data_IF_418792391963
#
_entry.id   IF_418792391963
#
_cell.length_a   1.000
_cell.length_b   1.000
_cell.length_c   1.000
_cell.angle_alpha   90.00
_cell.angle_beta   90.00
_cell.angle_gamma   90.00
#
_symmetry.space_group_name_H-M   'P 1'
#
loop_
_entity.id
_entity.type
_entity.pdbx_description
1 polymer ?
#
# COMPACT_ATOMS: atom_id res chain seq x y z
N UNK A 1 -25.81 20.85 19.49
CA UNK A 1 -24.83 20.67 20.60
C UNK A 1 -23.68 21.44 20.86
N UNK A 2 -23.31 22.03 21.32
CA UNK A 2 -21.81 22.23 21.58
C UNK A 2 -20.83 21.79 21.63
N UNK A 3 -20.05 21.29 20.69
CA UNK A 3 -18.72 20.06 20.62
C UNK A 3 -17.84 20.86 21.62
N UNK A 4 -17.41 19.47 22.82
CA UNK A 4 -16.19 20.10 23.67
C UNK A 4 -14.53 19.76 23.20
N UNK A 5 -13.96 20.53 23.43
CA UNK A 5 -12.47 19.84 23.13
C UNK A 5 -12.05 18.91 24.15
N UNK A 6 -12.17 19.36 25.33
CA UNK A 6 -11.79 17.91 26.19
C UNK A 6 -12.65 16.38 25.96
N UNK A 7 -13.63 16.56 25.53
CA UNK A 7 -14.16 15.28 24.99
C UNK A 7 -13.17 14.77 23.27
N UNK A 8 -13.43 15.76 22.60
CA UNK A 8 -12.08 15.31 21.52
C UNK A 8 -10.85 15.30 22.16
N UNK A 9 -10.19 15.40 22.66
CA UNK A 9 -8.78 15.12 23.13
C UNK A 9 -8.83 13.21 23.93
N UNK A 10 -9.84 13.35 24.55
CA UNK A 10 -10.36 12.41 25.42
C UNK A 10 -10.78 10.72 23.97
N UNK A 11 -11.32 11.60 23.69
CA UNK A 11 -11.48 10.31 21.97
C UNK A 11 -10.30 9.93 21.36
N UNK A 12 -9.47 11.26 20.74
CA UNK A 12 -8.26 11.07 20.32
C UNK A 12 -7.39 10.44 21.06
N UNK A 13 -7.50 10.37 22.51
CA UNK A 13 -6.18 9.36 23.13
C UNK A 13 -6.61 7.93 23.27
N UNK A 14 -8.02 7.94 23.21
CA UNK A 14 -9.15 6.42 23.29
C UNK A 14 -8.92 5.88 22.18
N UNK A 15 -9.08 6.10 20.76
CA UNK A 15 -9.12 5.43 19.85
C UNK A 15 -9.06 6.30 18.29
N UNK A 16 -7.96 7.34 18.92
CA UNK A 16 -7.77 8.12 17.51
C UNK A 16 -7.02 7.38 16.14
N UNK A 17 -6.32 6.52 16.51
CA UNK A 17 -6.10 5.54 15.21
C UNK A 17 -7.31 5.08 14.44
N UNK A 18 -8.54 5.02 14.94
CA UNK A 18 -9.85 4.70 14.41
C UNK A 18 -10.71 5.89 13.59
N UNK A 19 -10.22 7.28 14.26
CA UNK A 19 -10.65 8.20 13.93
C UNK A 19 -12.53 8.46 15.08
N UNK A 20 -12.04 8.65 15.87
CA UNK A 20 -13.23 8.24 16.94
C UNK A 20 -13.37 9.72 17.15
N UNK A 21 -12.48 10.75 16.96
CA UNK A 21 -12.48 12.39 17.70
C UNK A 21 -13.12 12.83 16.15
N UNK A 22 -12.85 12.52 14.91
CA UNK A 22 -13.67 12.41 14.04
C UNK A 22 -14.93 12.19 13.41
N UNK A 23 -15.20 11.12 14.34
CA UNK A 23 -16.65 10.47 13.79
C UNK A 23 -17.38 12.04 15.32
N UNK A 24 -17.06 12.10 16.45
CA UNK A 24 -17.59 12.84 17.25
C UNK A 24 -18.04 14.18 16.63
N UNK A 25 -16.82 15.03 15.54
CA UNK A 25 -16.52 16.34 15.08
C UNK A 25 -17.74 16.14 14.01
N UNK A 26 -18.22 15.11 13.26
CA UNK A 26 -19.05 15.02 12.52
C UNK A 26 -18.18 15.19 10.94
N UNK A 27 -16.68 14.60 10.86
CA UNK A 27 -16.28 14.51 9.72
C UNK A 27 -16.01 13.52 9.47
N UNK A 28 -16.66 12.79 9.11
CA UNK A 28 -16.89 11.28 8.45
C UNK A 28 -15.82 11.01 7.38
N UNK A 29 -15.36 11.78 6.26
CA UNK A 29 -14.31 11.24 5.15
C UNK A 29 -13.14 11.49 6.05
N UNK A 30 -12.89 11.72 7.40
CA UNK A 30 -11.37 11.91 7.98
C UNK A 30 -11.86 10.29 8.61
N UNK A 31 -12.84 10.21 9.52
CA UNK A 31 -13.07 9.32 10.07
C UNK A 31 -13.02 7.60 9.36
N UNK A 32 -13.29 7.84 8.08
CA UNK A 32 -13.27 6.94 7.31
C UNK A 32 -11.81 6.50 7.06
N UNK A 33 -11.04 7.81 6.64
CA UNK A 33 -9.24 7.77 5.78
C UNK A 33 -8.58 7.07 7.27
N UNK A 34 -9.13 7.36 8.74
CA UNK A 34 -8.18 7.21 9.77
C UNK A 34 -8.56 5.31 9.82
N UNK A 35 -9.53 4.91 9.65
CA UNK A 35 -9.95 3.63 10.35
C UNK A 35 -9.09 2.96 9.20
N UNK A 36 -9.39 3.64 8.06
CA UNK A 36 -8.74 2.60 7.06
C UNK A 36 -7.04 2.10 6.79
N UNK A 37 -6.61 3.75 7.54
CA UNK A 37 -5.17 3.94 7.73
C UNK A 37 -4.32 4.09 8.93
N UNK A 38 -4.93 3.69 10.09
CA UNK A 38 -4.95 3.07 11.17
C UNK A 38 -4.22 4.83 11.25
N UNK A 39 -4.73 5.68 11.66
CA UNK A 39 -4.85 7.15 11.70
C UNK A 39 -3.34 8.05 11.16
N UNK A 40 -3.63 7.36 9.46
CA UNK A 40 -2.71 8.19 8.80
C UNK A 40 -1.19 7.44 8.46
N UNK A 41 -1.26 6.11 8.75
CA UNK A 41 0.53 5.50 9.54
C UNK A 41 0.95 5.87 10.25
N UNK A 42 -0.45 6.54 11.84
CA UNK A 42 0.85 6.59 12.84
C UNK A 42 0.74 8.32 12.61
N UNK A 43 1.61 8.72 12.02
CA UNK A 43 1.76 10.06 11.65
C UNK A 43 0.90 11.48 11.83
N UNK A 44 0.01 10.50 11.23
CA UNK A 44 -1.47 12.09 11.06
C UNK A 44 -2.18 11.89 12.36
N UNK A 45 -2.21 10.67 13.42
CA UNK A 45 -2.71 11.03 14.53
C UNK A 45 -1.96 11.68 15.57
N UNK A 46 -0.55 11.67 15.29
CA UNK A 46 0.70 12.74 16.28
C UNK A 46 0.26 13.89 16.25
N UNK A 47 0.19 13.78 14.71
CA UNK A 47 -0.33 15.66 14.09
C UNK A 47 -1.21 16.24 14.52
N UNK A 48 -2.10 15.81 14.80
CA UNK A 48 -3.41 16.11 15.15
C UNK A 48 -3.53 16.61 16.77
N UNK A 49 -2.82 16.17 17.35
CA UNK A 49 -2.67 17.07 18.90
C UNK A 49 -3.07 18.70 18.31
N UNK A 50 -1.69 19.13 17.67
CA UNK A 50 -2.32 20.48 17.77
C UNK A 50 -3.65 21.01 17.10
N UNK A 51 -3.95 20.49 16.25
CA UNK A 51 -5.11 20.41 14.96
C UNK A 51 -6.38 20.20 16.07
N UNK A 52 -7.02 19.50 16.91
CA UNK A 52 -7.92 19.09 17.61
C UNK A 52 -8.92 20.44 17.91
N UNK A 53 -8.45 21.37 18.47
CA UNK A 53 -9.08 22.87 19.04
C UNK A 53 -9.79 23.42 17.89
N UNK A 54 -8.49 23.78 17.02
CA UNK A 54 -9.25 24.29 15.49
C UNK A 54 -10.24 23.62 14.70
N UNK A 55 -10.14 21.92 14.85
CA UNK A 55 -11.42 20.77 14.60
C UNK A 55 -12.49 21.09 14.99
N UNK A 56 -12.86 21.33 16.31
CA UNK A 56 -13.80 21.90 17.12
C UNK A 56 -14.30 23.18 16.96
N UNK A 57 -13.23 23.98 16.76
CA UNK A 57 -14.05 25.66 16.79
C UNK A 57 -14.78 25.68 15.44
N UNK A 58 -14.48 24.82 14.09
CA UNK A 58 -14.70 24.65 12.56
C UNK A 58 -15.90 24.02 13.01
N UNK A 59 -16.25 22.91 13.69
CA UNK A 59 -17.54 21.98 13.84
C UNK A 59 -18.33 22.70 14.69
N UNK A 60 -18.13 23.69 15.43
CA UNK A 60 -19.14 24.63 16.57
C UNK A 60 -19.98 25.68 15.83
N UNK A 61 -18.54 26.44 14.95
CA UNK A 61 -19.32 27.40 13.76
C UNK A 61 -20.19 26.72 12.41
N UNK A 62 -19.48 25.72 11.88
CA UNK A 62 -20.92 24.73 10.97
C UNK A 62 -22.16 25.19 11.64
N UNK A 63 -22.08 24.57 12.92
CA UNK A 63 -23.53 24.77 13.71
C UNK A 63 -24.29 25.82 14.11
N UNK A 64 -23.34 26.98 13.85
CA UNK A 64 -24.19 28.58 13.81
C UNK A 64 -24.34 28.87 12.59
N UNK A 65 -25.67 29.47 12.30
CA UNK A 65 -25.78 29.87 10.80
C UNK A 65 -25.66 30.94 10.12
N UNK A 66 -24.26 31.05 10.56
CA UNK A 66 -23.75 32.16 9.75
C UNK A 66 -22.32 31.98 9.07
N UNK A 67 -22.70 31.32 7.80
CA UNK A 67 -21.74 31.50 6.49
C UNK A 67 -22.69 32.59 5.67
N UNK A 68 -22.33 33.90 6.17
CA UNK A 68 -21.96 35.06 5.27
C UNK A 68 -21.15 35.54 4.43
N UNK A 69 -20.25 34.28 4.17
CA UNK A 69 -19.43 34.67 2.98
C UNK A 69 -19.37 34.05 2.11
N UNK A 70 -20.07 33.89 0.75
CA UNK A 70 -19.62 33.10 -0.34
C UNK A 70 -18.03 32.38 -0.36
N UNK A 71 -17.98 31.33 -1.14
CA UNK A 71 -16.63 30.96 -0.90
C UNK A 71 -15.87 31.51 -1.97
N UNK A 72 -14.94 32.21 -1.71
CA UNK A 72 -13.98 32.91 -3.08
C UNK A 72 -13.93 32.50 -3.79
N UNK A 73 -14.62 32.44 -5.16
CA UNK A 73 -13.88 32.02 -6.57
C UNK A 73 -13.35 31.59 -6.77
N UNK A 74 -11.95 31.49 -5.98
CA UNK A 74 -10.83 30.95 -5.84
C UNK A 74 -10.43 29.64 -6.35
N UNK A 75 -9.39 28.81 -6.81
CA UNK A 75 -8.80 27.38 -6.49
C UNK A 75 -8.47 27.57 -5.10
N UNK A 76 -9.00 26.66 -4.61
CA UNK A 76 -8.14 25.88 -3.21
C UNK A 76 -6.52 25.84 -3.20
N UNK A 77 -6.17 26.87 -2.47
CA UNK A 77 -4.41 26.78 -2.72
C UNK A 77 -3.66 24.95 -2.79
N UNK A 78 -3.04 24.68 -3.30
CA UNK A 78 -1.98 23.36 -3.52
C UNK A 78 -1.77 22.88 -1.83
N UNK A 79 -2.17 22.02 -1.20
CA UNK A 79 -1.20 21.48 -0.04
C UNK A 79 -0.26 20.65 -0.12
N UNK A 80 0.52 20.64 -0.10
CA UNK A 80 1.98 19.50 -0.02
C UNK A 80 2.04 18.84 0.66
N UNK A 81 1.02 18.49 2.08
CA UNK A 81 1.39 17.27 3.09
C UNK A 81 -0.56 16.87 2.36
N UNK A 82 -1.70 17.48 2.14
CA UNK A 82 -2.96 16.56 1.09
C UNK A 82 -1.94 15.89 -0.07
N UNK A 83 -1.12 16.05 -0.93
CA UNK A 83 -0.49 15.51 -2.28
C UNK A 83 0.11 14.52 -1.92
N UNK A 84 1.31 14.45 -0.55
CA UNK A 84 1.78 13.60 -0.06
C UNK A 84 0.51 12.39 0.65
N UNK A 85 -0.10 12.65 1.44
CA UNK A 85 -1.34 12.22 1.56
C UNK A 85 -2.07 11.44 0.57
N UNK A 86 -2.36 11.96 -0.57
CA UNK A 86 -2.90 11.74 -1.59
C UNK A 86 -1.82 10.33 -2.16
N UNK A 87 -0.77 10.36 -2.30
CA UNK A 87 0.09 9.26 -3.23
C UNK A 87 0.15 8.54 -2.31
N UNK A 88 0.38 8.88 -1.08
CA UNK A 88 0.46 7.53 0.14
C UNK A 88 -0.97 6.39 -0.02
N UNK A 89 -1.46 7.18 0.40
CA UNK A 89 -3.15 6.44 0.19
C UNK A 89 -3.61 5.95 -0.67
N UNK A 90 -2.98 6.43 -2.11
CA UNK A 90 -3.26 5.79 -3.36
C UNK A 90 -2.41 4.12 -3.72
N UNK A 91 -1.24 4.53 -3.02
CA UNK A 91 -0.24 3.11 -3.28
C UNK A 91 -0.91 2.33 -2.15
N UNK A 92 -1.38 2.41 -0.83
CA UNK A 92 -1.79 2.03 -0.07
C UNK A 92 -3.10 0.93 -0.43
N UNK A 93 -3.57 1.88 -1.42
CA UNK A 93 -5.00 1.13 -1.70
C UNK A 93 -4.69 0.16 -2.38
N UNK A 94 -3.95 0.77 -3.62
CA UNK A 94 -3.43 -0.27 -4.55
C UNK A 94 -2.58 -1.61 -4.11
N UNK A 95 -1.70 -1.47 -3.06
CA UNK A 95 -1.51 -2.68 -2.36
C UNK A 95 -1.94 -3.73 -2.20
N UNK A 96 -3.12 -2.79 -1.15
CA UNK A 96 -3.89 -3.78 -0.78
C UNK A 96 -5.17 -4.52 -1.81
N UNK A 97 -5.35 -3.30 -3.09
CA UNK A 97 -6.25 -4.53 -4.31
C UNK A 97 -5.14 -5.59 -4.67
N UNK A 98 -3.40 -5.23 -5.04
CA UNK A 98 -2.56 -6.01 -5.48
C UNK A 98 -2.35 -7.77 -4.78
N UNK A 99 -2.39 -7.54 -3.39
CA UNK A 99 -2.62 -8.58 -2.28
C UNK A 99 -4.39 -9.45 -2.42
N UNK A 100 -4.71 -8.80 -2.24
CA UNK A 100 -6.68 -8.78 -2.80
C UNK A 100 -6.87 -9.79 -3.69
N UNK A 101 -6.17 -9.64 -4.86
CA UNK A 101 -6.35 -9.74 -6.62
C UNK A 101 -5.52 -10.59 -6.99
N UNK A 102 -4.27 -11.26 -6.52
CA UNK A 102 -3.27 -12.33 -6.62
C UNK A 102 -3.88 -13.16 -7.52
N UNK A 103 -5.22 -13.86 -7.41
CA UNK A 103 -5.26 -14.72 -8.14
C UNK A 103 -6.10 -14.85 -9.36
N UNK A 104 -6.79 -13.23 -9.43
CA UNK A 104 -7.20 -12.52 -10.70
C UNK A 104 -6.94 -11.65 -11.44
N UNK A 105 -5.65 -12.23 -12.44
CA UNK A 105 -5.28 -11.14 -13.12
C UNK A 105 -6.01 -10.37 -14.19
N UNK A 106 -7.25 -10.45 -14.60
CA UNK A 106 -8.09 -10.27 -15.52
C UNK A 106 -8.74 -8.97 -14.67
N UNK A 107 -8.68 -9.11 -13.40
CA UNK A 107 -9.71 -8.21 -12.70
C UNK A 107 -8.59 -7.13 -12.21
N UNK A 108 -7.03 -7.42 -12.12
CA UNK A 108 -6.64 -6.61 -11.18
C UNK A 108 -6.39 -5.14 -12.74
N UNK A 109 -6.78 -5.24 -14.11
CA UNK A 109 -6.20 -4.39 -15.13
C UNK A 109 -7.77 -3.10 -14.69
N UNK A 110 -8.58 -3.35 -13.72
CA UNK A 110 -10.43 -2.72 -13.71
C UNK A 110 -10.06 -2.41 -11.85
N UNK A 111 -9.96 -2.87 -11.41
CA UNK A 111 -10.05 -3.58 -9.81
C UNK A 111 -8.73 -2.78 -9.00
N UNK A 112 -7.47 -2.57 -9.67
CA UNK A 112 -6.34 -1.73 -9.29
C UNK A 112 -6.33 -0.70 -9.38
N UNK A 113 -7.13 0.16 -10.75
CA UNK A 113 -6.91 1.49 -10.93
C UNK A 113 -8.24 2.68 -10.25
N UNK A 114 -9.32 1.39 -10.14
CA UNK A 114 -10.73 2.27 -9.06
C UNK A 114 -10.20 2.28 -7.43
N UNK A 115 -9.10 1.10 -7.02
CA UNK A 115 -8.95 1.14 -5.80
C UNK A 115 -7.67 2.56 -5.32
N UNK A 116 -6.62 2.68 -6.07
CA UNK A 116 -5.48 3.56 -6.14
C UNK A 116 -6.55 5.05 -6.44
N UNK A 117 -7.33 5.15 -6.99
CA UNK A 117 -8.35 6.27 -7.23
C UNK A 117 -9.19 6.48 -6.66
N UNK A 118 -10.02 5.50 -5.66
CA UNK A 118 -10.20 5.62 -4.73
C UNK A 118 -9.76 6.05 -3.44
N UNK A 119 -8.73 5.87 -3.38
CA UNK A 119 -7.83 6.29 -1.97
C UNK A 119 -7.43 7.61 -2.06
N UNK A 120 -6.77 8.39 -3.80
CA UNK A 120 -6.52 9.16 -4.11
C UNK A 120 -7.76 10.64 -3.75
N UNK A 121 -8.63 9.88 -3.98
CA UNK A 121 -10.01 10.86 -4.25
C UNK A 121 -10.30 11.04 -2.59
N UNK A 122 -10.56 10.10 -1.90
CA UNK A 122 -10.67 10.04 -0.48
C UNK A 122 -10.11 11.19 0.69
N UNK A 123 -8.35 10.85 0.01
CA UNK A 123 -7.93 12.36 0.46
C UNK A 123 -7.95 13.85 0.25
N UNK A 124 -8.71 13.89 -0.94
CA UNK A 124 -8.85 14.97 -1.95
C UNK A 124 -10.17 16.01 -1.23
N UNK A 125 -11.24 14.83 -1.01
CA UNK A 125 -12.43 15.03 -0.11
C UNK A 125 -12.14 15.27 1.22
N UNK A 126 -11.24 15.85 2.22
CA UNK A 126 -10.80 15.85 3.32
C UNK A 126 -11.33 17.45 3.31
N UNK A 127 -11.69 17.99 4.14
CA UNK A 127 -11.76 18.92 4.57
C UNK A 127 -12.42 19.60 3.66
N UNK A 128 -12.66 21.31 3.60
CA UNK A 128 -13.61 22.06 2.05
C UNK A 128 -13.31 21.55 0.78
N UNK A 129 -12.31 20.97 0.56
CA UNK A 129 -12.28 20.63 -0.88
C UNK A 129 -12.86 19.45 -1.23
N UNK A 130 -12.48 19.27 -2.91
CA UNK A 130 -13.27 18.10 -3.55
C UNK A 130 -12.11 18.36 -4.35
N UNK A 131 -12.10 16.62 -5.10
CA UNK A 131 -11.09 16.54 -6.82
C UNK A 131 -13.06 15.86 -7.57
N UNK A 132 -12.06 16.32 -8.89
CA UNK A 132 -13.08 15.75 -9.81
C UNK A 132 -12.91 14.10 -10.05
N UNK A 133 -13.54 13.15 -8.98
CA UNK A 133 -13.54 11.97 -9.07
C UNK A 133 -13.04 11.06 -10.24
N UNK A 134 -14.47 11.68 -11.37
CA UNK A 134 -14.07 10.84 -13.02
C UNK A 134 -12.87 11.02 -13.35
N UNK A 135 -11.99 12.28 -13.27
CA UNK A 135 -11.00 12.72 -14.32
C UNK A 135 -10.02 12.09 -13.58
N UNK A 136 -9.77 11.88 -11.97
CA UNK A 136 -8.56 11.02 -11.31
C UNK A 136 -9.15 9.47 -12.01
N UNK A 137 -9.86 8.64 -11.91
CA UNK A 137 -10.02 7.59 -12.06
C UNK A 137 -10.01 7.08 -13.62
N UNK A 138 -10.26 8.26 -14.61
CA UNK A 138 -9.87 8.34 -15.91
C UNK A 138 -8.36 7.74 -16.16
N UNK A 139 -7.53 9.06 -15.10
CA UNK A 139 -5.97 9.15 -14.75
C UNK A 139 -5.57 7.57 -14.69
N UNK A 140 -5.75 6.79 -13.42
CA UNK A 140 -5.79 5.85 -13.37
C UNK A 140 -5.49 4.36 -14.26
N UNK A 141 -7.38 4.51 -15.14
CA UNK A 141 -7.39 3.48 -15.93
C UNK A 141 -6.55 3.65 -16.72
N UNK A 142 -5.81 5.06 -17.86
CA UNK A 142 -5.19 5.32 -18.99
C UNK A 142 -3.90 4.62 -18.18
N UNK A 143 -3.44 4.77 -16.97
CA UNK A 143 -1.72 4.78 -16.69
C UNK A 143 -1.66 3.44 -16.13
N UNK A 144 -2.52 2.45 -15.68
CA UNK A 144 -2.62 1.22 -15.28
C UNK A 144 -2.35 0.33 -16.13
N UNK A 145 -2.19 -0.08 -17.32
CA UNK A 145 -2.00 -0.71 -18.46
C UNK A 145 -0.28 -0.80 -18.89
N UNK A 146 -0.42 0.76 -18.63
CA UNK A 146 1.49 0.82 -18.85
C UNK A 146 2.16 0.19 -17.97
N UNK A 147 1.93 0.16 -16.30
CA UNK A 147 2.56 -0.46 -15.48
C UNK A 147 2.18 -1.74 -15.32
N UNK A 148 1.82 -2.29 -16.33
CA UNK A 148 0.98 -4.13 -15.75
C UNK A 148 2.06 -4.73 -15.73
N UNK A 149 1.78 -5.53 -14.63
CA UNK A 149 3.10 -6.47 -14.12
C UNK A 149 4.13 -6.22 -12.72
N UNK A 150 4.58 -4.97 -12.77
CA UNK A 150 4.78 -4.24 -11.98
C UNK A 150 4.69 -4.47 -10.63
N UNK A 151 5.59 -4.49 -9.59
CA UNK A 151 5.02 -4.87 -8.07
C UNK A 151 4.79 -3.46 -7.31
N UNK A 152 5.31 -2.28 -8.00
CA UNK A 152 5.64 -0.67 -7.94
C UNK A 152 3.98 -0.05 -8.78
N UNK A 153 3.31 -0.84 -9.16
CA UNK A 153 2.83 -0.20 -10.69
C UNK A 153 1.51 0.75 -9.42
N UNK A 154 1.10 0.43 -8.11
CA UNK A 154 0.44 1.42 -7.72
C UNK A 154 1.31 2.98 -7.37
N UNK A 155 2.45 2.71 -7.49
CA UNK A 155 3.49 4.32 -7.22
C UNK A 155 3.30 4.91 -8.64
N UNK A 156 3.43 4.68 -9.42
CA UNK A 156 3.19 5.58 -11.01
C UNK A 156 1.68 5.88 -11.14
N UNK A 157 0.99 5.22 -11.11
CA UNK A 157 -0.45 5.45 -11.45
C UNK A 157 -1.28 6.21 -10.43
N UNK A 158 -0.78 6.49 -8.83
CA UNK A 158 -1.22 6.63 -7.91
C UNK A 158 -0.53 8.05 -7.91
N UNK A 159 0.34 8.61 -8.27
CA UNK A 159 1.18 9.92 -8.43
C UNK A 159 0.44 10.65 -9.68
N UNK A 160 0.26 10.11 -10.90
CA UNK A 160 -0.40 10.72 -11.65
C UNK A 160 -2.25 10.80 -11.66
N UNK A 161 -2.81 10.11 -10.85
CA UNK A 161 -3.80 10.75 -10.00
C UNK A 161 -3.72 11.87 -9.03
N UNK A 162 -3.06 11.87 -8.28
CA UNK A 162 -2.50 13.06 -7.52
C UNK A 162 -2.18 14.12 -7.80
N UNK A 163 -1.52 13.94 -9.22
CA UNK A 163 -1.38 15.51 -9.99
C UNK A 163 -2.81 15.40 -10.52
N UNK A 164 -3.84 14.93 -11.23
CA UNK A 164 -4.99 15.19 -11.72
C UNK A 164 -5.72 15.90 -10.56
N UNK A 165 -5.74 14.64 -9.27
CA UNK A 165 -6.85 15.63 -8.37
C UNK A 165 -6.64 16.99 -7.79
N UNK A 166 -4.79 17.32 -7.96
CA UNK A 166 -4.81 18.70 -7.90
C UNK A 166 -4.76 19.69 -8.16
N UNK A 167 -4.79 19.08 -9.98
CA UNK A 167 -5.30 20.26 -11.45
C UNK A 167 -6.94 20.69 -11.05
N UNK A 168 -7.59 19.12 -10.77
CA UNK A 168 -9.15 19.35 -11.05
C UNK A 168 -9.80 19.70 -9.47
N UNK A 169 -8.57 20.53 -8.35
CA UNK A 169 -9.24 20.29 -7.24
C UNK A 169 -10.69 21.56 -6.99
N UNK A 170 -11.77 21.62 -6.30
CA UNK A 170 -12.10 22.11 -6.43
C UNK A 170 -13.50 22.55 -4.70
N UNK A 171 -13.49 23.56 -4.46
CA UNK A 171 -14.00 23.94 -2.90
C UNK A 171 -15.77 23.21 -2.69
N UNK A 172 -16.23 22.51 -1.82
CA UNK A 172 -17.06 21.68 -1.82
C UNK A 172 -18.02 22.49 -1.48
N UNK A 173 -19.29 22.08 -2.00
CA UNK A 173 -20.80 23.60 -2.06
C UNK A 173 -20.80 23.34 -0.22
N UNK A 174 -21.58 24.44 0.25
CA UNK A 174 -22.08 24.66 1.74
C UNK A 174 -22.97 23.30 2.13
N UNK A 175 -22.76 22.67 3.32
CA UNK A 175 -23.72 21.69 3.26
C UNK A 175 -25.08 22.26 4.09
N UNK A 176 -26.39 22.21 3.15
CA UNK A 176 -27.47 22.37 3.87
C UNK A 176 -27.87 22.44 4.79
N UNK A 177 -28.51 23.44 5.64
CA UNK A 177 -29.10 22.70 7.00
C UNK A 177 -29.94 22.26 7.36
N UNK A 178 -29.54 21.22 8.17
CA UNK A 178 -30.83 20.27 8.58
C UNK A 178 -29.92 18.82 8.32
N UNK A 179 -29.15 18.47 7.52
CA UNK A 179 -28.72 17.02 6.92
C UNK A 179 -27.87 16.71 8.33
N UNK A 180 -27.84 16.50 9.23
CA UNK A 180 -27.41 15.88 10.00
C UNK A 180 -27.89 14.50 10.35
N UNK A 181 -27.40 13.99 9.94
CA UNK A 181 -27.76 12.08 9.80
C UNK A 181 -27.34 11.92 11.11
N UNK A 182 -28.02 11.35 11.50
CA UNK A 182 -28.26 10.61 13.39
C UNK A 182 -27.11 9.42 12.98
N UNK A 183 -26.38 9.38 14.52
CA UNK A 183 -25.41 8.65 14.41
C UNK A 183 -25.34 7.12 13.84
N UNK A 184 -26.20 6.49 14.09
CA UNK A 184 -26.37 5.32 13.29
C UNK A 184 -26.53 4.43 11.65
N UNK A 185 -26.84 5.50 10.92
CA UNK A 185 -26.98 5.58 9.50
C UNK A 185 -25.28 5.79 8.95
N UNK A 186 -25.05 7.02 9.94
CA UNK A 186 -23.71 7.26 9.49
C UNK A 186 -22.18 6.41 9.76
N UNK A 187 -22.52 5.60 11.04
CA UNK A 187 -21.80 4.54 11.87
C UNK A 187 -22.11 3.03 10.58
N UNK A 188 -23.16 3.20 9.95
CA UNK A 188 -23.20 1.49 9.03
C UNK A 188 -22.87 1.85 8.02
N UNK A 189 -22.62 3.44 7.13
CA UNK A 189 -22.28 3.36 6.16
C UNK A 189 -20.44 3.28 6.17
N UNK A 190 -20.04 3.77 7.21
CA UNK A 190 -18.81 3.97 7.13
C UNK A 190 -18.17 2.56 7.64
N UNK A 191 -19.06 1.65 8.24
CA UNK A 191 -18.65 0.00 8.55
C UNK A 191 -18.56 -0.83 7.28
N UNK A 192 -19.35 -0.29 6.79
CA UNK A 192 -19.39 -1.43 5.22
C UNK A 192 -18.79 -0.89 4.34
N UNK A 193 -18.23 0.62 4.22
CA UNK A 193 -16.81 1.00 3.88
C UNK A 193 -15.42 0.73 3.85
N UNK A 194 -15.68 0.47 5.49
CA UNK A 194 -14.26 -0.27 6.00
C UNK A 194 -14.36 -1.88 5.55
N UNK A 195 -15.69 -2.78 6.02
CA UNK A 195 -15.58 -4.16 5.79
C UNK A 195 -15.39 -4.20 4.35
N UNK A 196 -15.63 -3.76 3.12
CA UNK A 196 -15.78 -3.46 1.97
C UNK A 196 -13.86 -3.69 1.10
N UNK A 197 -13.29 -2.84 2.13
CA UNK A 197 -11.75 -2.60 2.21
C UNK A 197 -11.01 -3.25 2.47
N UNK A 198 -11.42 -3.91 3.70
CA UNK A 198 -10.87 -4.85 5.02
C UNK A 198 -10.89 -6.15 4.29
N UNK A 199 -12.08 -6.40 3.91
CA UNK A 199 -12.50 -7.95 3.93
C UNK A 199 -11.78 -8.76 2.94
N UNK A 200 -11.31 -8.30 1.68
CA UNK A 200 -10.32 -8.61 0.88
C UNK A 200 -9.21 -8.95 1.07
N UNK A 201 -8.85 -7.63 1.77
CA UNK A 201 -7.14 -8.37 2.40
C UNK A 201 -7.58 -8.75 3.41
N UNK A 202 -8.03 -9.12 4.66
CA UNK A 202 -8.13 -10.05 5.68
C UNK A 202 -8.30 -11.77 4.87
N UNK A 203 -9.46 -11.91 3.98
CA UNK A 203 -9.16 -13.28 3.61
C UNK A 203 -8.02 -13.83 2.57
N UNK A 204 -6.76 -12.56 2.16
CA UNK A 204 -5.44 -12.71 1.65
C UNK A 204 -4.53 -13.15 2.29
N UNK A 205 -4.82 -12.37 3.35
CA UNK A 205 -3.52 -12.63 4.79
C UNK A 205 -3.87 -14.15 5.39
N UNK A 206 -5.16 -14.21 5.45
CA UNK A 206 -5.67 -15.33 6.48
C UNK A 206 -5.24 -16.57 4.98
N UNK A 207 -5.54 -17.06 3.89
CA UNK A 207 -5.13 -17.67 2.73
C UNK A 207 -3.73 -17.63 2.57
N UNK A 208 -3.28 -16.40 2.61
CA UNK A 208 -1.77 -16.18 1.28
C UNK A 208 -0.93 -15.58 2.63
N UNK A 209 -0.89 -16.58 3.82
CA UNK A 209 0.31 -15.18 4.63
C UNK A 209 1.55 -15.19 4.07
N UNK A 210 2.20 -16.57 3.78
CA UNK A 210 3.23 -16.83 3.08
C UNK A 210 3.66 -15.88 2.00
N UNK A 211 2.83 -15.85 1.02
CA UNK A 211 2.55 -15.11 -0.26
C UNK A 211 2.77 -13.50 -0.32
N UNK A 212 1.57 -13.52 1.19
CA UNK A 212 1.70 -11.65 1.58
C UNK A 212 3.21 -11.21 1.80
N UNK A 213 3.48 -12.29 2.96
CA UNK A 213 4.78 -11.62 3.65
C UNK A 213 5.95 -11.83 2.47
N UNK A 214 6.04 -12.50 1.57
CA UNK A 214 7.02 -12.23 0.32
C UNK A 214 6.56 -11.50 -0.49
N UNK A 215 5.17 -10.82 -0.98
CA UNK A 215 5.39 -9.52 -1.81
C UNK A 215 5.36 -8.53 -0.64
N UNK A 216 4.65 -8.09 0.18
CA UNK A 216 5.16 -7.19 1.37
C UNK A 216 6.63 -6.86 1.09
N UNK A 217 7.48 -7.71 1.81
CA UNK A 217 9.28 -7.93 1.59
C UNK A 217 10.02 -7.01 0.33
N UNK A 218 9.31 -8.21 -0.67
CA UNK A 218 9.42 -7.48 -2.31
C UNK A 218 9.64 -5.71 -2.59
N UNK A 219 8.11 -5.92 -2.30
CA UNK A 219 7.68 -4.08 -1.88
C UNK A 219 8.70 -3.22 -1.02
N UNK A 220 9.09 -3.39 -0.38
CA UNK A 220 9.82 -3.09 1.04
C UNK A 220 11.17 -2.64 0.16
N UNK A 221 11.74 -4.18 -0.67
CA UNK A 221 12.97 -3.97 -0.82
C UNK A 221 13.47 -3.11 -2.10
N UNK A 222 12.16 -3.35 -3.41
CA UNK A 222 12.28 -2.11 -4.11
C UNK A 222 11.91 -1.09 -3.78
N UNK A 223 11.25 -0.63 -2.87
CA UNK A 223 11.44 0.63 -2.31
C UNK A 223 12.57 1.44 -2.17
N UNK A 224 13.31 0.50 -1.09
CA UNK A 224 14.75 0.98 -0.76
C UNK A 224 16.20 0.85 -1.87
N UNK A 225 15.21 -0.01 -2.62
CA UNK A 225 16.56 0.26 -4.11
C UNK A 225 15.89 1.21 -4.95
N UNK A 226 14.73 2.08 -5.12
CA UNK A 226 14.77 2.94 -5.77
C UNK A 226 16.07 4.59 -5.00
N UNK A 227 16.26 4.12 -3.53
CA UNK A 227 17.11 4.82 -2.69
C UNK A 227 18.99 4.37 -3.10
N UNK A 228 19.36 3.69 -4.10
CA UNK A 228 20.48 2.45 -4.20
C UNK A 228 21.43 4.10 -4.23
N UNK A 229 21.45 5.36 -4.78
CA UNK A 229 22.47 6.37 -5.12
C UNK A 229 22.75 7.60 -3.67
N UNK A 230 21.35 6.96 -2.91
CA UNK A 230 21.80 7.64 -1.53
C UNK A 230 21.62 6.91 -0.02
N UNK A 231 22.67 6.22 0.05
CA UNK A 231 22.94 5.17 0.73
C UNK A 231 22.59 5.49 2.41
N UNK A 232 22.97 7.04 2.57
CA UNK A 232 22.30 7.04 3.86
C UNK A 232 20.61 7.25 4.08
N UNK A 233 19.82 7.63 3.37
CA UNK A 233 18.58 7.55 3.41
C UNK A 233 17.88 6.21 3.29
N UNK A 234 18.84 5.73 2.70
CA UNK A 234 18.12 3.72 2.70
C UNK A 234 18.47 4.02 3.67
N UNK A 235 19.51 3.81 4.47
CA UNK A 235 19.31 3.66 5.88
C UNK A 235 18.82 4.07 6.98
N UNK A 236 18.20 5.51 6.58
CA UNK A 236 16.69 6.12 7.51
C UNK A 236 15.61 5.45 7.21
N UNK A 237 15.46 5.29 5.69
CA UNK A 237 14.23 4.75 5.46
C UNK A 237 13.84 3.31 6.41
N UNK A 238 15.27 2.38 6.26
CA UNK A 238 15.18 0.97 6.82
C UNK A 238 15.06 1.33 7.82
N UNK A 239 15.99 1.97 8.88
CA UNK A 239 15.18 2.25 10.36
C UNK A 239 14.01 2.82 10.48
N UNK A 240 13.68 3.85 9.67
CA UNK A 240 12.23 4.05 10.36
C UNK A 240 11.05 3.24 9.99
N UNK A 241 11.49 2.44 8.92
CA UNK A 241 10.03 0.80 8.42
C UNK A 241 10.43 -0.27 9.67
N UNK A 242 11.44 -0.15 10.42
CA UNK A 242 11.77 -0.79 11.00
C UNK A 242 11.38 -0.56 13.08
N UNK A 243 11.19 0.83 13.28
CA UNK A 243 10.37 1.38 14.26
C UNK A 243 9.62 0.47 15.04
N UNK A 244 8.27 0.37 14.25
CA UNK A 244 7.01 -0.64 14.40
C UNK A 244 7.93 -1.83 15.37
N UNK A 245 8.61 -2.29 14.93
CA UNK A 245 9.34 -3.41 14.92
C UNK A 245 9.78 -3.63 16.51
N UNK A 246 10.81 -3.04 16.54
CA UNK A 246 11.94 -2.28 17.49
C UNK A 246 10.78 -1.62 18.67
N UNK A 247 9.98 -1.48 18.85
CA UNK A 247 8.53 -0.78 19.88
C UNK A 247 7.95 -2.10 20.32
N UNK A 248 7.61 -2.90 19.44
CA UNK A 248 7.22 -4.11 19.76
C UNK A 248 7.99 -4.92 20.79
N UNK A 249 9.45 -5.14 20.11
CA UNK A 249 10.44 -5.80 20.95
C UNK A 249 10.75 -5.52 22.49
N UNK A 250 10.38 -3.91 22.31
CA UNK A 250 10.69 -3.19 23.79
C UNK A 250 9.34 -3.79 24.46
N UNK A 251 8.54 -3.81 23.87
CA UNK A 251 6.73 -3.62 24.84
C UNK A 251 7.23 -4.94 25.30
N UNK A 252 7.66 -5.93 24.77
CA UNK A 252 7.19 -7.49 24.88
C UNK A 252 8.55 -7.77 25.67
N UNK A 253 8.93 -7.45 26.37
CA UNK A 253 10.91 -7.42 26.74
C UNK A 253 11.71 -8.14 26.05
N UNK A 254 11.39 -8.04 24.49
CA UNK A 254 12.48 -8.59 23.91
C UNK A 254 12.78 -9.74 23.27
N UNK A 255 12.90 -10.57 24.20
CA UNK A 255 13.22 -12.23 23.70
C UNK A 255 12.44 -12.79 23.39
N UNK A 256 11.15 -13.07 23.49
CA UNK A 256 10.34 -14.21 22.51
C UNK A 256 9.87 -13.80 20.89
N UNK A 257 9.78 -12.43 20.71
CA UNK A 257 9.71 -12.25 19.70
C UNK A 257 10.86 -11.93 18.20
N UNK A 258 12.34 -11.86 19.13
CA UNK A 258 13.31 -12.03 18.72
C UNK A 258 13.73 -13.46 17.97
N UNK A 259 13.31 -14.57 18.80
CA UNK A 259 13.35 -15.86 18.76
C UNK A 259 12.22 -16.06 17.80
N UNK A 260 10.53 -15.94 17.76
CA UNK A 260 10.07 -15.88 16.62
C UNK A 260 10.40 -15.81 14.96
N UNK A 261 10.70 -14.27 15.51
CA UNK A 261 11.46 -13.77 14.42
C UNK A 261 12.61 -14.30 13.40
N UNK A 262 13.58 -14.71 14.54
CA UNK A 262 15.12 -15.34 13.78
C UNK A 262 14.37 -16.54 13.45
N UNK A 263 13.09 -17.62 14.01
CA UNK A 263 12.43 -18.75 13.27
C UNK A 263 11.84 -18.24 11.82
N UNK A 264 11.23 -17.51 11.69
CA UNK A 264 10.62 -16.71 10.36
C UNK A 264 11.26 -16.35 9.40
N UNK A 265 12.65 -15.65 10.02
CA UNK A 265 13.58 -15.20 8.99
C UNK A 265 14.68 -16.91 8.32
N UNK A 266 15.12 -17.60 9.55
CA UNK A 266 15.35 -19.39 9.11
C UNK A 266 14.11 -19.62 8.48
N UNK A 267 13.38 -20.04 8.79
CA UNK A 267 12.22 -20.69 7.51
C UNK A 267 12.32 -20.03 6.21
N UNK A 268 12.15 -18.37 5.80
CA UNK A 268 12.47 -17.91 4.44
C UNK A 268 13.98 -17.80 4.05
N UNK A 269 14.99 -17.93 4.86
CA UNK A 269 15.88 -17.89 4.30
C UNK A 269 16.55 -19.62 3.97
N UNK A 270 15.71 -20.56 4.86
CA UNK A 270 16.19 -22.13 4.77
C UNK A 270 14.86 -22.22 2.99
N UNK A 271 13.84 -21.68 2.98
CA UNK A 271 12.78 -22.20 1.97
C UNK A 271 13.75 -21.17 0.71
N UNK A 272 14.02 -20.16 0.81
CA UNK A 272 15.19 -19.98 -0.31
C UNK A 272 16.32 -20.35 -0.75
N UNK A 273 17.23 -20.99 0.36
CA UNK A 273 18.28 -21.78 0.26
C UNK A 273 17.71 -23.51 -0.34
N UNK A 274 16.90 -24.12 -0.20
CA UNK A 274 16.42 -25.43 -0.62
C UNK A 274 16.00 -25.08 -2.28
N UNK A 275 15.50 -23.73 -2.53
CA UNK A 275 14.93 -24.04 -3.86
C UNK A 275 16.04 -23.20 -5.05
N UNK A 276 17.70 -22.82 -4.37
CA UNK A 276 18.91 -22.43 -5.00
C UNK A 276 19.33 -24.05 -5.17
N UNK A 277 19.44 -24.95 -4.28
CA UNK A 277 19.76 -26.08 -4.05
C UNK A 277 19.35 -26.97 -4.90
N UNK A 278 17.60 -26.91 -5.24
CA UNK A 278 17.37 -27.83 -6.51
C UNK A 278 17.60 -27.56 -7.71
N UNK A 279 17.25 -26.12 -7.84
CA UNK A 279 17.86 -25.00 -9.09
C UNK A 279 19.23 -25.82 -9.45
N UNK A 280 20.31 -26.07 -8.86
CA UNK A 280 21.43 -26.81 -8.04
C UNK A 280 21.60 -27.65 -9.44
N UNK A 281 21.08 -28.55 -8.34
CA UNK A 281 20.56 -29.93 -8.43
C UNK A 281 19.96 -30.16 -10.52
N UNK A 282 19.26 -29.48 -10.18
CA UNK A 282 18.54 -29.92 -12.03
C UNK A 282 19.25 -28.96 -13.12
N UNK A 283 20.11 -28.23 -13.07
CA UNK A 283 21.60 -28.16 -13.59
C UNK A 283 22.86 -28.97 -13.54
N UNK A 284 23.07 -29.89 -12.39
CA UNK A 284 23.56 -30.69 -12.05
C UNK A 284 25.21 -30.13 -11.12
N UNK A 285 24.99 -28.94 -10.86
CA UNK A 285 26.41 -27.90 -10.19
C UNK A 285 26.01 -27.86 -8.91
N UNK A 286 27.37 -27.80 -8.40
CA UNK A 286 27.74 -27.73 -6.84
C UNK A 286 27.36 -26.30 -6.39
N UNK A 287 27.26 -26.20 -5.38
CA UNK A 287 26.47 -25.13 -4.24
C UNK A 287 28.17 -24.03 -4.52
N UNK A 288 28.81 -24.24 -4.75
CA UNK A 288 29.56 -22.98 -5.21
C UNK A 288 29.84 -22.76 -6.95
N UNK A 289 28.90 -23.30 -7.64
CA UNK A 289 29.44 -22.77 -8.57
C UNK A 289 29.15 -21.53 -9.19
N UNK A 290 30.08 -20.89 -10.50
CA UNK A 290 30.15 -19.40 -10.73
C UNK A 290 29.02 -18.54 -11.87
N UNK A 291 28.85 -17.81 -12.08
CA UNK A 291 27.87 -17.59 -13.34
C UNK A 291 27.95 -18.17 -14.59
N UNK A 292 29.71 -18.11 -14.39
CA UNK A 292 30.05 -18.63 -15.85
C UNK A 292 29.54 -20.23 -15.90
N UNK A 293 29.74 -21.15 -15.14
CA UNK A 293 29.60 -22.57 -14.74
C UNK A 293 27.49 -22.90 -15.21
N UNK A 294 26.98 -21.81 -13.65
CA UNK A 294 25.74 -21.62 -14.33
C UNK A 294 25.07 -21.67 -15.86
N UNK A 295 25.94 -20.51 -16.74
CA UNK A 295 25.34 -20.35 -17.84
C UNK A 295 25.99 -21.04 -18.83
N UNK A 296 27.07 -22.11 -18.64
CA UNK A 296 27.38 -22.87 -19.51
C UNK A 296 26.20 -23.89 -19.28
N UNK A 297 26.36 -24.63 -18.17
CA UNK A 297 25.46 -25.81 -17.69
C UNK A 297 24.17 -25.76 -18.28
N UNK A 298 23.04 -24.91 -18.16
CA UNK A 298 22.29 -24.49 -19.12
C UNK A 298 21.79 -24.11 -20.13
N UNK A 299 22.95 -23.80 -20.85
CA UNK A 299 22.95 -23.89 -22.25
C UNK A 299 23.34 -25.25 -22.99
N UNK A 300 24.35 -26.07 -21.79
CA UNK A 300 24.25 -27.48 -22.74
C UNK A 300 22.93 -28.40 -22.52
N UNK A 301 22.10 -28.40 -21.14
CA UNK A 301 21.15 -29.12 -20.64
C UNK A 301 20.17 -28.26 -21.47
N UNK A 302 19.77 -27.27 -22.07
CA UNK A 302 19.12 -26.60 -22.50
C UNK A 302 19.03 -26.83 -24.23
N UNK A 303 20.06 -27.32 -24.57
CA UNK A 303 19.93 -27.59 -26.17
C UNK A 303 20.07 -29.59 -26.01
N UNK A 304 20.33 -30.22 -24.94
CA UNK A 304 19.95 -31.40 -24.61
C UNK A 304 18.02 -31.98 -24.80
N UNK A 305 17.88 -31.27 -24.19
CA UNK A 305 16.51 -31.27 -23.60
C UNK A 305 15.22 -30.25 -24.91
N UNK A 306 16.08 -29.13 -25.54
CA UNK A 306 15.20 -28.81 -26.67
C UNK A 306 13.99 -29.92 -27.16
N UNK A 307 12.69 -29.06 -26.99
CA UNK A 307 11.73 -29.77 -27.94
C UNK A 307 11.69 -30.21 -28.65
N UNK A 308 12.02 -29.47 -29.52
CA UNK A 308 12.42 -29.24 -31.44
C UNK A 308 13.77 -30.59 -31.54
N UNK A 309 14.45 -30.87 -30.70
CA UNK A 309 15.44 -32.06 -31.09
C UNK A 309 15.37 -32.97 -29.90
N UNK A 310 14.93 -32.75 -29.15
CA UNK A 310 14.56 -34.12 -28.31
C UNK A 310 12.81 -35.15 -28.23
N UNK A 311 12.45 -36.13 -29.17
CA UNK A 311 11.45 -36.65 -29.15
C UNK A 311 11.07 -36.68 -28.03
N UNK A 312 11.30 -37.14 -26.77
CA UNK A 312 11.22 -37.85 -25.74
C UNK A 312 9.79 -37.00 -25.12
N UNK A 313 8.81 -37.93 -24.76
CA UNK A 313 7.41 -36.99 -23.69
C UNK A 313 7.97 -36.38 -22.65
N UNK A 314 8.52 -36.37 -22.26
CA UNK A 314 8.89 -35.64 -20.91
C UNK A 314 10.37 -34.29 -21.40
N UNK A 315 10.41 -34.03 -22.77
CA UNK A 315 11.63 -33.19 -23.16
C UNK A 315 10.85 -31.92 -23.04
N UNK A 316 9.70 -31.78 -22.76
CA UNK A 316 9.09 -29.85 -22.65
C UNK A 316 8.70 -29.31 -21.26
N UNK A 317 8.69 -31.01 -20.11
CA UNK A 317 8.61 -30.62 -18.93
C UNK A 317 10.28 -30.31 -18.29
N UNK A 318 11.09 -31.22 -18.92
CA UNK A 318 12.48 -30.90 -17.76
C UNK A 318 13.14 -29.55 -18.97
N UNK A 319 12.95 -29.42 -19.90
CA UNK A 319 13.28 -27.90 -20.87
C UNK A 319 12.39 -26.49 -19.77
N UNK A 320 11.32 -27.23 -18.95
CA UNK A 320 10.71 -26.11 -18.54
C UNK A 320 11.12 -25.83 -17.07
N UNK A 321 11.59 -27.33 -16.22
CA UNK A 321 12.28 -26.99 -15.52
C UNK A 321 13.89 -26.85 -15.21
N UNK A 322 14.18 -26.60 -16.48
CA UNK A 322 15.68 -25.90 -16.51
C UNK A 322 15.87 -24.59 -16.80
N UNK A 323 15.04 -24.33 -17.19
CA UNK A 323 14.73 -22.51 -17.63
C UNK A 323 14.44 -21.68 -15.94
N UNK A 324 13.24 -22.42 -15.54
CA UNK A 324 13.00 -22.22 -14.33
C UNK A 324 14.32 -22.31 -13.10
N UNK A 325 15.21 -22.89 -13.22
CA UNK A 325 16.22 -23.24 -12.29
C UNK A 325 17.31 -22.10 -12.94
N UNK A 326 17.19 -21.67 -14.27
CA UNK A 326 17.94 -20.96 -14.37
C UNK A 326 18.11 -19.52 -14.01
N UNK A 327 16.78 -19.32 -13.94
CA UNK A 327 16.03 -18.19 -13.42
C UNK A 327 16.41 -17.74 -12.02
N UNK A 328 15.80 -18.92 -11.10
CA UNK A 328 16.43 -18.61 -9.51
C UNK A 328 18.10 -18.28 -9.70
N UNK A 329 18.84 -18.73 -9.76
CA UNK A 329 20.38 -18.57 -9.76
C UNK A 329 20.41 -17.49 -10.47
N UNK A 330 19.76 -17.07 -11.21
CA UNK A 330 20.61 -15.74 -12.61
C UNK A 330 20.04 -14.65 -11.29
N UNK A 331 18.92 -14.50 -10.76
CA UNK A 331 18.34 -13.59 -9.52
C UNK A 331 19.31 -13.54 -8.39
N UNK A 332 20.37 -14.05 -8.12
CA UNK A 332 21.22 -14.45 -7.25
C UNK A 332 22.28 -12.86 -7.77
N UNK A 333 22.75 -13.68 -9.36
CA UNK A 333 23.87 -12.88 -9.33
C UNK A 333 23.55 -11.91 -10.40
N UNK A 334 22.53 -11.17 -10.67
CA UNK A 334 22.06 -10.19 -11.59
C UNK A 334 20.87 -9.51 -10.77
N UNK A 335 21.20 -9.19 -9.51
CA UNK A 335 19.87 -8.28 -8.69
C UNK A 335 19.53 -6.79 -9.59
N UNK A 336 20.49 -6.39 -10.61
CA UNK A 336 20.05 -5.41 -11.31
C UNK A 336 19.38 -4.86 -12.86
N UNK A 337 19.53 -6.23 -13.25
CA UNK A 337 19.47 -6.28 -14.94
C UNK A 337 17.81 -6.54 -15.06
N UNK A 338 16.68 -6.23 -14.53
CA UNK A 338 15.46 -6.24 -15.01
C UNK A 338 14.67 -4.96 -15.11
N UNK A 339 14.92 -4.24 -16.34
CA UNK A 339 14.15 -2.87 -16.52
C UNK A 339 13.09 -3.70 -17.26
#
# INVERSE_FOLDING_TARGET
MVKSVIVAYALWAAGGPLGLHHLYLGRDSHALLWMLTLGGFGFGWVREVIRIPAYVNEANRDGDKERKTPPTSGLPPVSPVRFIGQVCVGIYFGTVALIGLNSLSFFYLIVLPLCVGAGVHLVSCIGQQTSDLQKTLTTCLITSPIFYGSTLSPLPISLAASVTAAQYRRVKPPRTPGSTQKLGPRLYKLGLAWLAFSAPLGYCIFHNTTATLYYLSDCVAALLDIFWFLPWLRNVLEYILLIPYRVLCVLTGGGYYEDAWRKVLEILLKEYTEREREALQVLSLEVEASLEDITHSYRELAKTWHPDHNPSKDAEAMFLKINEAYEVLLRRYRPHRFK
#
